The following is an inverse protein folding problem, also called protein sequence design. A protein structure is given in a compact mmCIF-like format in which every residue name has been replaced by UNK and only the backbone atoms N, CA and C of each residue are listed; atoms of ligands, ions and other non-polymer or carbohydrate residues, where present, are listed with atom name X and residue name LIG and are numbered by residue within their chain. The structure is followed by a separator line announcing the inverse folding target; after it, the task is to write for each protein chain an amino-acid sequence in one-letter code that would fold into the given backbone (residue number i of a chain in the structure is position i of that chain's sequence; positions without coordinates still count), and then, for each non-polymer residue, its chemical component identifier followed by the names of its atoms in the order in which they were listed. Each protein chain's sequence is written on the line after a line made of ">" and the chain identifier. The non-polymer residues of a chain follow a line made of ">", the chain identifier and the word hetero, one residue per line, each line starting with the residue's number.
data_IF_477238444819
#
_entry.id   IF_477238444819
#
_cell.length_a   1.000
_cell.length_b   1.000
_cell.length_c   1.000
_cell.angle_alpha   90.00
_cell.angle_beta   90.00
_cell.angle_gamma   90.00
#
_symmetry.space_group_name_H-M   'P 1'
#
loop_
_entity.id
_entity.type
_entity.pdbx_description
1 polymer ?
#
# COMPACT_ATOMS: atom_id res chain seq x y z
N UNK A 1 19.27 8.37 14.06
CA UNK A 1 18.90 7.26 13.79
C UNK A 1 17.57 6.90 14.01
N UNK A 2 16.70 6.79 13.57
CA UNK A 2 15.03 5.84 13.91
C UNK A 2 14.94 5.71 12.41
N UNK A 3 14.80 4.31 12.67
CA UNK A 3 14.18 3.17 11.68
C UNK A 3 12.89 3.63 11.84
N UNK A 4 12.84 4.04 10.23
CA UNK A 4 10.65 4.13 10.39
C UNK A 4 10.47 3.01 10.64
N UNK A 5 9.96 2.80 11.59
CA UNK A 5 9.00 2.03 12.27
C UNK A 5 7.49 1.69 10.98
N UNK A 6 7.64 0.65 10.22
CA UNK A 6 6.10 0.15 9.40
C UNK A 6 5.17 0.63 10.58
N UNK A 7 4.19 0.83 10.58
CA UNK A 7 3.09 1.00 11.44
C UNK A 7 2.34 -0.61 10.67
N UNK A 8 2.72 -1.69 11.43
CA UNK A 8 1.99 -2.96 10.79
C UNK A 8 0.41 -2.87 11.27
N UNK A 9 -0.38 -1.28 11.58
CA UNK A 9 -1.51 -1.37 12.30
C UNK A 9 -2.80 -2.40 11.14
N UNK A 10 -2.31 -2.25 9.82
CA UNK A 10 -2.90 -2.04 9.03
C UNK A 10 -3.22 -3.62 8.61
N UNK A 11 -4.57 -3.89 8.40
CA UNK A 11 -4.48 -5.24 7.47
C UNK A 11 -4.11 -5.49 6.26
N UNK A 12 -3.30 -6.76 5.75
CA UNK A 12 -2.62 -6.59 4.53
C UNK A 12 -3.67 -6.56 3.40
N UNK A 13 -3.93 -5.37 2.39
CA UNK A 13 -4.68 -5.17 1.19
C UNK A 13 -4.00 -5.89 0.21
N UNK A 14 -4.98 -7.00 -1.00
CA UNK A 14 -4.63 -7.74 -1.51
C UNK A 14 -5.10 -7.17 -2.91
N UNK A 15 -4.56 -7.14 -3.98
CA UNK A 15 -5.25 -6.79 -5.17
C UNK A 15 -5.87 -7.98 -5.62
N UNK A 16 -7.04 -7.31 -5.89
CA UNK A 16 -8.05 -8.97 -5.99
C UNK A 16 -8.90 -8.51 -8.07
N UNK A 17 -8.49 -9.51 -8.54
CA UNK A 17 -9.45 -9.18 -9.60
C UNK A 17 -10.87 -10.31 -9.69
N UNK A 18 -11.79 -9.54 -10.12
CA UNK A 18 -12.99 -10.23 -10.50
C UNK A 18 -13.51 -10.48 -11.81
N UNK A 19 -14.00 -11.80 -12.51
CA UNK A 19 -13.96 -12.51 -12.91
C UNK A 19 -15.35 -12.91 -12.97
N UNK A 20 -15.85 -13.44 -14.41
CA UNK A 20 -17.60 -14.14 -14.56
C UNK A 20 -17.00 -14.87 -15.34
N UNK A 21 -17.38 -16.43 -15.09
CA UNK A 21 -17.06 -17.27 -15.94
C UNK A 21 -18.19 -18.02 -16.99
N UNK A 22 -17.66 -18.79 -17.71
CA UNK A 22 -18.71 -19.64 -18.62
C UNK A 22 -20.03 -20.00 -18.35
N UNK A 23 -20.01 -20.04 -16.85
CA UNK A 23 -21.20 -20.63 -16.12
C UNK A 23 -22.07 -19.74 -15.19
N UNK A 24 -21.69 -18.34 -15.28
CA UNK A 24 -22.07 -17.15 -14.63
C UNK A 24 -21.97 -17.11 -13.55
N UNK A 25 -20.96 -17.73 -12.31
CA UNK A 25 -20.02 -17.86 -11.56
C UNK A 25 -19.13 -16.56 -11.23
N UNK A 26 -19.21 -15.83 -10.65
CA UNK A 26 -18.91 -14.63 -9.92
C UNK A 26 -17.11 -15.31 -9.52
N UNK A 27 -16.39 -14.97 -9.60
CA UNK A 27 -14.71 -15.86 -9.34
C UNK A 27 -13.88 -14.40 -8.77
N UNK A 28 -13.60 -14.57 -7.31
CA UNK A 28 -12.47 -13.33 -6.98
C UNK A 28 -11.33 -13.81 -6.69
N UNK A 29 -10.05 -13.56 -6.91
CA UNK A 29 -8.87 -14.07 -7.20
C UNK A 29 -7.78 -12.98 -6.59
N UNK A 30 -6.58 -13.70 -5.91
CA UNK A 30 -5.93 -12.68 -5.46
C UNK A 30 -4.78 -12.63 -6.77
N UNK A 31 -4.22 -11.34 -6.87
CA UNK A 31 -3.38 -11.19 -8.24
C UNK A 31 -2.25 -11.82 -7.59
N UNK A 32 -1.63 -12.51 -8.57
CA UNK A 32 -0.16 -12.91 -8.22
C UNK A 32 -0.04 -14.29 -7.81
N UNK A 33 -1.14 -14.90 -7.19
CA UNK A 33 -1.80 -15.85 -6.26
C UNK A 33 -2.73 -17.05 -6.93
N UNK A 34 -1.78 -17.72 -7.97
CA UNK A 34 -2.69 -18.88 -8.37
C UNK A 34 -3.73 -19.48 -7.73
N UNK A 35 -3.21 -19.82 -6.66
CA UNK A 35 -4.83 -20.95 -5.69
C UNK A 35 -5.55 -19.97 -4.79
N UNK A 36 -5.34 -18.73 -4.84
CA UNK A 36 -5.99 -17.79 -3.78
C UNK A 36 -7.42 -17.38 -4.75
N UNK A 37 -8.47 -18.19 -4.37
CA UNK A 37 -9.66 -18.15 -5.08
C UNK A 37 -10.74 -17.92 -4.38
N UNK A 38 -11.77 -17.23 -4.45
CA UNK A 38 -13.47 -17.50 -4.24
C UNK A 38 -14.14 -17.74 -5.19
N UNK A 39 -15.41 -18.53 -4.96
CA UNK A 39 -16.16 -18.56 -6.40
C UNK A 39 -17.30 -18.75 -5.34
N UNK A 40 -18.81 -18.01 -6.70
CA UNK A 40 -19.94 -17.62 -6.02
C UNK A 40 -20.90 -17.21 -7.10
N UNK A 41 -22.00 -17.52 -7.00
CA UNK A 41 -23.34 -17.37 -7.35
C UNK A 41 -23.47 -15.22 -7.64
N UNK A 42 -23.02 -15.19 -6.52
CA UNK A 42 -22.57 -13.34 -6.71
C UNK A 42 -21.59 -12.58 -6.23
N UNK A 43 -21.37 -11.63 -6.81
CA UNK A 43 -19.47 -10.56 -6.52
C UNK A 43 -19.37 -10.72 -5.58
N UNK A 44 -20.58 -10.55 -4.42
CA UNK A 44 -20.35 -10.55 -3.04
C UNK A 44 -19.72 -12.12 -2.45
N UNK A 45 -20.42 -12.92 -2.26
CA UNK A 45 -20.40 -14.50 -2.31
C UNK A 45 -18.72 -14.34 -2.55
N UNK A 46 -18.48 -14.65 -3.84
CA UNK A 46 -17.21 -14.69 -4.38
C UNK A 46 -16.11 -14.07 -3.39
N UNK A 47 -16.51 -12.69 -3.35
CA UNK A 47 -14.85 -12.03 -2.14
C UNK A 47 -15.26 -12.56 -0.41
N UNK A 48 -16.30 -12.56 -0.49
CA UNK A 48 -16.54 -13.43 0.99
C UNK A 48 -16.10 -14.99 1.04
N UNK A 49 -16.26 -15.61 -0.14
CA UNK A 49 -15.19 -17.09 0.29
C UNK A 49 -13.64 -16.86 -0.22
N UNK A 50 -13.50 -15.89 -0.92
CA UNK A 50 -11.85 -15.73 -1.33
C UNK A 50 -11.43 -15.36 0.51
N UNK A 51 -12.27 -13.86 1.07
CA UNK A 51 -11.82 -13.82 2.38
C UNK A 51 -11.30 -14.81 3.73
N UNK A 52 -12.51 -15.93 3.64
CA UNK A 52 -12.32 -16.60 4.25
C UNK A 52 -11.38 -17.53 4.05
N UNK A 53 -11.05 -18.00 2.73
CA UNK A 53 -10.17 -18.95 2.18
C UNK A 53 -8.48 -18.14 2.66
N UNK A 54 -8.61 -16.84 2.59
CA UNK A 54 -7.56 -15.87 3.57
C UNK A 54 -7.10 -15.85 4.91
N UNK A 55 -8.40 -15.92 5.19
CA UNK A 55 -8.01 -15.83 6.61
C UNK A 55 -7.68 -17.26 7.33
N UNK A 56 -8.27 -18.52 6.40
CA UNK A 56 -8.00 -19.76 7.21
C UNK A 56 -6.66 -20.15 6.61
N UNK A 57 -5.83 -19.33 5.59
CA UNK A 57 -4.49 -19.27 5.07
C UNK A 57 -3.71 -19.07 6.41
N UNK A 58 -3.88 -17.57 7.01
CA UNK A 58 -3.27 -17.21 7.84
C UNK A 58 -2.89 -17.45 9.44
N UNK A 59 -4.56 -18.29 9.68
CA UNK A 59 -5.00 -18.79 10.67
C UNK A 59 -3.81 -20.15 10.70
N UNK A 60 -3.00 -20.52 9.48
CA UNK A 60 -2.38 -21.71 9.89
C UNK A 60 -0.87 -21.81 9.56
N UNK A 61 -0.73 -20.49 9.29
CA UNK A 61 0.44 -19.83 8.21
C UNK A 61 0.90 -18.61 8.65
N UNK A 62 2.25 -17.76 9.16
CA UNK A 62 3.27 -16.55 8.90
C UNK A 62 3.30 -16.26 7.63
N UNK A 63 2.36 -14.66 7.53
CA UNK A 63 3.14 -13.99 6.39
C UNK A 63 3.87 -13.21 6.33
N UNK A 64 5.17 -13.76 6.35
CA UNK A 64 6.74 -13.08 6.28
C UNK A 64 7.16 -12.13 4.90
N UNK A 65 7.69 -11.46 5.01
CA UNK A 65 7.81 -10.28 3.26
C UNK A 65 10.05 -11.28 3.86
N UNK A 66 9.90 -11.52 2.56
CA UNK A 66 10.99 -12.50 2.02
C UNK A 66 11.76 -10.83 1.38
N UNK A 67 12.80 -10.51 2.12
CA UNK A 67 13.51 -9.41 0.76
C UNK A 67 14.50 -10.66 -0.26
N UNK A 68 14.06 -10.16 -1.46
CA UNK A 68 15.17 -10.99 -2.15
C UNK A 68 16.38 -9.82 -2.95
N UNK A 69 17.28 -9.80 -2.20
CA UNK A 69 18.29 -8.93 -2.44
C UNK A 69 18.69 -9.48 -3.90
N UNK A 70 18.37 -8.39 -5.27
CA UNK A 70 18.62 -8.54 -6.34
C UNK A 70 20.74 -8.16 -6.26
N UNK A 71 20.89 -8.82 -6.60
CA UNK A 71 22.85 -8.53 -6.78
C UNK A 71 23.31 -7.17 -7.12
N UNK A 72 22.78 -6.40 -7.99
CA UNK A 72 22.89 -5.05 -7.93
C UNK A 72 21.70 -4.50 -6.74
N UNK A 73 22.28 -3.69 -5.79
CA UNK A 73 22.26 -2.93 -5.12
C UNK A 73 22.13 -1.76 -6.15
N UNK A 74 20.45 -1.56 -6.61
CA UNK A 74 19.83 -0.71 -7.21
C UNK A 74 19.99 0.55 -6.37
N UNK A 75 20.46 1.52 -6.58
CA UNK A 75 20.50 2.60 -5.62
C UNK A 75 18.94 2.83 -5.60
N UNK A 76 18.27 3.52 -4.84
CA UNK A 76 16.72 3.43 -4.64
C UNK A 76 16.35 4.92 -5.52
N UNK A 77 15.45 5.01 -6.67
CA UNK A 77 15.67 6.24 -7.72
C UNK A 77 15.62 7.26 -7.06
N UNK A 78 15.32 7.64 -5.75
CA UNK A 78 15.45 8.92 -5.31
C UNK A 78 16.73 9.33 -4.66
N UNK A 79 17.38 8.71 -4.55
CA UNK A 79 18.97 8.42 -4.25
C UNK A 79 19.70 9.68 -5.04
N UNK A 80 19.54 9.59 -5.90
CA UNK A 80 20.00 11.23 -7.05
C UNK A 80 19.52 12.38 -6.24
N UNK A 81 18.55 12.71 -5.10
CA UNK A 81 17.70 13.70 -5.12
C UNK A 81 18.08 14.14 -3.35
N UNK A 82 18.81 12.69 -2.82
CA UNK A 82 19.41 13.02 -1.51
C UNK A 82 19.91 13.74 -1.01
N UNK A 83 19.58 15.22 -0.01
CA UNK A 83 20.17 16.21 -0.37
C UNK A 83 20.49 17.25 -1.42
N UNK A 84 19.78 17.29 -2.37
CA UNK A 84 19.87 17.89 -3.49
C UNK A 84 19.95 19.46 -2.76
N UNK A 85 19.08 19.91 -1.80
CA UNK A 85 18.99 21.12 -1.19
C UNK A 85 19.79 21.49 0.37
N UNK A 86 20.50 20.83 0.15
CA UNK A 86 21.45 21.29 1.50
C UNK A 86 22.31 21.85 1.73
N UNK A 87 22.63 22.74 0.18
CA UNK A 87 23.58 24.10 0.11
C UNK A 87 22.95 25.40 -0.53
N UNK A 88 21.22 24.66 -0.83
CA UNK A 88 20.43 26.07 -1.31
C UNK A 88 20.35 27.15 -0.06
N UNK A 89 20.94 28.42 -0.41
CA UNK A 89 20.62 29.40 0.35
C UNK A 89 19.56 29.85 0.39
N UNK A 90 18.16 29.33 -0.29
CA UNK A 90 17.00 29.88 0.01
C UNK A 90 16.09 28.64 0.44
N UNK A 91 16.72 27.85 0.76
CA UNK A 91 15.79 26.60 1.65
C UNK A 91 15.32 26.92 2.80
N UNK A 92 15.50 27.66 3.12
CA UNK A 92 14.99 28.06 4.96
C UNK A 92 13.95 29.06 4.60
N UNK A 93 13.88 29.90 3.45
CA UNK A 93 13.19 30.93 3.30
C UNK A 93 11.63 30.15 2.85
N UNK A 94 12.22 28.80 1.72
CA UNK A 94 11.27 28.38 1.09
C UNK A 94 10.49 27.46 2.08
N UNK A 95 10.99 26.99 3.37
CA UNK A 95 10.17 26.27 4.31
C UNK A 95 9.31 27.14 5.11
N UNK A 96 9.71 28.65 5.36
CA UNK A 96 9.07 29.51 5.85
C UNK A 96 7.80 29.62 5.71
N UNK A 97 7.64 29.77 3.77
CA UNK A 97 6.43 30.00 3.14
C UNK A 97 5.48 29.08 3.21
N UNK A 98 5.84 27.64 3.02
CA UNK A 98 5.04 26.48 3.15
C UNK A 98 4.60 26.50 4.24
N UNK A 99 5.58 26.84 5.43
CA UNK A 99 4.79 27.19 7.19
C UNK A 99 3.50 27.52 6.73
N UNK A 100 3.96 29.24 6.68
CA UNK A 100 3.08 30.32 6.46
C UNK A 100 1.63 29.69 5.56
N UNK A 101 1.86 29.26 4.49
CA UNK A 101 0.63 28.86 3.50
C UNK A 101 -0.29 27.45 4.38
N UNK A 102 0.28 26.74 4.97
CA UNK A 102 -0.18 25.67 6.06
C UNK A 102 -1.00 26.13 7.06
N UNK A 103 -0.13 27.13 7.54
CA UNK A 103 -0.90 27.72 8.78
C UNK A 103 -2.29 28.53 8.47
N UNK A 104 -2.16 29.09 6.85
CA UNK A 104 -3.54 29.74 6.59
C UNK A 104 -4.63 28.74 5.93
N UNK A 105 -3.92 27.35 5.49
CA UNK A 105 -5.05 26.57 5.44
C UNK A 105 -5.55 25.63 6.42
N UNK A 106 -4.68 25.76 7.80
CA UNK A 106 -5.17 24.99 8.79
C UNK A 106 -6.36 25.71 9.08
N UNK A 107 -6.50 27.39 9.26
CA UNK A 107 -7.27 28.50 9.72
C UNK A 107 -8.61 28.61 9.13
N UNK A 108 -8.26 28.36 7.57
CA UNK A 108 -9.25 28.36 6.93
C UNK A 108 -9.93 27.24 6.74
N UNK A 109 -9.66 25.67 7.07
CA UNK A 109 -10.54 24.15 7.36
C UNK A 109 -10.99 24.78 8.87
N UNK A 110 -11.29 25.92 9.84
CA UNK A 110 -12.45 25.70 10.67
C UNK A 110 -13.18 26.66 10.73
N UNK A 111 -13.56 26.81 9.36
CA UNK A 111 -14.77 27.80 9.56
C UNK A 111 -15.98 27.20 8.18
N UNK A 112 -15.94 25.77 7.82
CA UNK A 112 -16.85 24.93 7.49
C UNK A 112 -18.02 24.36 8.40
#
# INVERSE_FOLDING_TARGET
>A
MSALSWDHSLPPSYPVLIEVDRENHWIASVVGWADAKGVGTTRHEAIQMLQQYLMSKQSRGELIALRVDSGQQELHPWMEFAGMWASDPQFDEFVAEIQAQRELDDRFEGIV
#
